data_IF_526999446834
#
_entry.id   IF_526999446834
#
_cell.length_a   1.000
_cell.length_b   1.000
_cell.length_c   1.000
_cell.angle_alpha   90.00
_cell.angle_beta   90.00
_cell.angle_gamma   90.00
#
_symmetry.space_group_name_H-M   'P 1'
#
loop_
_entity.id
_entity.type
_entity.pdbx_description
1 polymer ?
#
# COMPACT_ATOMS: atom_id res chain seq x y z
N UNK A 1 -5.42 -17.97 16.30
CA UNK A 1 -4.53 -17.76 17.06
C UNK A 1 -3.97 -18.65 18.45
N UNK A 2 -4.89 -19.48 18.88
CA UNK A 2 -4.75 -20.49 19.68
C UNK A 2 -3.02 -20.92 19.26
N UNK A 3 -2.08 -21.19 18.31
CA UNK A 3 -0.71 -22.00 18.23
C UNK A 3 0.25 -21.08 18.47
N UNK A 4 -0.09 -19.65 18.71
CA UNK A 4 1.14 -18.81 18.92
C UNK A 4 0.98 -18.64 20.98
N UNK A 5 -0.07 -18.65 21.52
CA UNK A 5 -0.52 -18.25 22.76
C UNK A 5 0.07 -19.89 23.25
N UNK A 6 -0.10 -20.84 22.64
CA UNK A 6 0.73 -22.28 22.96
C UNK A 6 2.20 -22.01 23.25
N UNK A 7 2.40 -21.29 22.80
CA UNK A 7 4.36 -21.37 22.34
C UNK A 7 4.67 -20.11 23.43
N UNK A 8 3.51 -18.95 24.09
CA UNK A 8 4.54 -18.38 25.11
C UNK A 8 4.37 -16.93 24.66
N UNK A 9 4.31 -16.57 23.64
CA UNK A 9 3.85 -15.18 23.19
C UNK A 9 3.39 -15.03 23.76
N UNK A 10 4.12 -13.20 24.00
CA UNK A 10 2.26 -12.04 24.68
C UNK A 10 1.55 -11.69 23.89
N UNK A 11 0.98 -11.05 24.47
CA UNK A 11 -0.68 -10.36 23.14
C UNK A 11 -0.01 -9.52 22.16
N UNK A 12 1.16 -8.51 22.83
CA UNK A 12 1.91 -7.22 22.31
C UNK A 12 2.54 -8.35 20.99
N UNK A 13 3.41 -9.10 21.47
CA UNK A 13 4.27 -9.91 20.12
C UNK A 13 3.58 -10.43 19.15
N UNK A 14 2.73 -11.18 19.60
CA UNK A 14 1.38 -11.62 18.99
C UNK A 14 0.76 -10.88 17.51
N UNK A 15 0.78 -9.52 18.17
CA UNK A 15 0.60 -8.65 17.42
C UNK A 15 1.40 -8.23 16.13
N UNK A 16 2.41 -8.14 17.21
CA UNK A 16 4.05 -7.58 16.17
C UNK A 16 4.20 -8.46 15.03
N UNK A 17 3.96 -9.22 15.50
CA UNK A 17 3.98 -11.01 14.55
C UNK A 17 3.14 -11.52 13.08
N UNK A 18 1.51 -10.98 13.86
CA UNK A 18 0.41 -10.91 12.77
C UNK A 18 0.93 -9.40 11.62
N UNK A 19 1.17 -8.27 12.64
CA UNK A 19 1.42 -7.37 11.79
C UNK A 19 2.57 -7.75 10.59
N UNK A 20 3.58 -8.01 11.04
CA UNK A 20 4.78 -8.74 10.26
C UNK A 20 4.09 -9.27 8.95
N UNK A 21 3.71 -10.48 9.85
CA UNK A 21 3.10 -11.68 8.38
C UNK A 21 2.12 -10.62 7.60
N UNK A 22 0.91 -10.17 7.56
CA UNK A 22 0.51 -9.29 6.52
C UNK A 22 1.09 -8.18 5.90
N UNK A 23 2.36 -7.46 6.78
CA UNK A 23 2.99 -6.28 5.98
C UNK A 23 4.02 -7.27 4.82
N UNK A 24 4.26 -8.61 4.83
CA UNK A 24 5.30 -9.54 4.49
C UNK A 24 3.84 -10.20 2.92
N UNK A 25 2.84 -10.55 3.19
CA UNK A 25 1.83 -10.58 2.42
C UNK A 25 1.20 -9.61 1.65
N UNK A 26 0.95 -8.72 1.84
CA UNK A 26 1.07 -7.14 1.07
C UNK A 26 2.19 -6.72 -0.15
N UNK A 27 3.52 -7.05 0.68
CA UNK A 27 4.47 -6.39 -0.31
C UNK A 27 5.05 -7.61 -1.13
N UNK A 28 4.77 -8.96 -1.12
CA UNK A 28 4.83 -9.90 -2.45
C UNK A 28 3.62 -9.87 -3.54
N UNK A 29 2.89 -8.20 -3.48
CA UNK A 29 2.10 -8.58 -4.49
C UNK A 29 1.94 -7.86 -5.42
N UNK A 30 2.44 -6.46 -5.47
CA UNK A 30 3.11 -5.61 -6.17
C UNK A 30 4.46 -5.64 -7.07
N UNK A 31 4.50 -5.48 -7.57
CA UNK A 31 6.06 -5.38 -8.11
C UNK A 31 6.00 -4.06 -9.52
N UNK A 32 7.43 -3.59 -9.50
CA UNK A 32 7.61 -2.44 -10.19
C UNK A 32 7.42 -2.87 -11.71
N UNK A 33 6.35 -1.73 -12.44
CA UNK A 33 5.58 -2.34 -13.82
C UNK A 33 4.52 -2.71 -13.80
N UNK A 34 4.02 -3.29 -12.52
CA UNK A 34 2.99 -3.32 -12.33
C UNK A 34 1.81 -2.87 -12.90
N UNK A 35 0.31 -2.68 -13.52
CA UNK A 35 -0.45 -1.90 -13.52
C UNK A 35 -1.52 -1.89 -12.30
N UNK A 36 -1.93 -0.60 -12.19
CA UNK A 36 -2.37 -0.55 -10.41
C UNK A 36 -3.56 0.49 -10.85
N UNK A 37 -4.69 -0.01 -10.31
CA UNK A 37 -5.75 1.54 -9.65
C UNK A 37 -5.37 1.56 -7.97
N UNK A 38 -5.68 2.81 -7.31
CA UNK A 38 -6.29 3.29 -6.51
C UNK A 38 -7.55 2.54 -5.92
N UNK A 39 -6.71 1.81 -4.53
CA UNK A 39 -8.24 1.37 -3.55
C UNK A 39 -8.86 2.53 -2.89
N UNK A 40 -9.81 2.83 -3.91
CA UNK A 40 -10.73 4.10 -3.06
C UNK A 40 -11.44 3.63 -2.22
N UNK A 41 -11.71 2.00 -1.48
CA UNK A 41 -12.06 1.83 -0.18
C UNK A 41 -11.15 2.06 1.09
N UNK A 42 -9.94 1.56 0.64
CA UNK A 42 -8.94 1.42 1.63
C UNK A 42 -7.96 2.60 1.96
N UNK A 43 -8.04 3.61 0.80
CA UNK A 43 -7.18 5.04 1.01
C UNK A 43 -8.67 6.36 1.35
N UNK A 44 -9.92 6.20 1.41
CA UNK A 44 -10.98 6.76 1.83
C UNK A 44 -11.70 6.75 3.43
N UNK A 45 -11.03 5.41 3.96
CA UNK A 45 -11.56 4.40 4.72
C UNK A 45 -10.45 4.70 5.96
N UNK A 46 -9.32 5.22 5.26
CA UNK A 46 -8.42 5.93 6.22
C UNK A 46 -8.50 6.52 7.86
N UNK A 47 -9.11 6.30 8.64
CA UNK A 47 -9.39 6.91 10.31
C UNK A 47 -8.92 8.39 9.80
N UNK A 48 -7.78 8.78 9.14
CA UNK A 48 -6.53 9.93 9.32
C UNK A 48 -7.00 10.48 7.97
N UNK A 49 -7.69 9.81 6.73
CA UNK A 49 -8.28 10.80 6.08
C UNK A 49 -8.67 11.79 5.54
N UNK A 50 -8.95 12.39 6.73
CA UNK A 50 -9.30 13.91 6.52
C UNK A 50 -8.45 14.68 7.37
N UNK A 51 -7.28 14.10 7.54
CA UNK A 51 -6.15 14.76 8.18
C UNK A 51 -5.14 14.69 7.10
N UNK A 52 -5.17 13.83 6.02
CA UNK A 52 -4.27 13.79 4.69
C UNK A 52 -4.32 15.54 4.45
N UNK A 53 -3.50 15.34 3.86
CA UNK A 53 -3.20 16.34 2.53
C UNK A 53 -4.05 17.10 1.81
N UNK A 54 -4.45 18.33 1.70
CA UNK A 54 -5.33 18.48 0.89
C UNK A 54 -5.38 18.03 -0.71
N UNK A 55 -4.37 18.66 -1.21
CA UNK A 55 -4.11 18.36 -2.46
C UNK A 55 -3.21 17.08 -2.69
N UNK A 56 -3.12 16.25 -1.92
CA UNK A 56 -3.39 14.43 -1.75
C UNK A 56 -4.28 13.94 -2.42
N UNK A 57 -5.48 14.24 -1.40
CA UNK A 57 -6.84 13.67 -1.07
C UNK A 57 -7.34 14.21 -2.83
N UNK A 58 -7.20 15.33 -3.18
CA UNK A 58 -8.08 16.28 -4.16
C UNK A 58 -6.98 15.00 -5.42
N UNK A 59 -6.30 14.67 -5.52
CA UNK A 59 -5.43 14.14 -6.84
C UNK A 59 -5.89 12.77 -6.63
N UNK A 60 -6.11 12.32 -5.39
CA UNK A 60 -6.61 10.83 -5.13
C UNK A 60 -8.20 10.30 -6.00
N UNK A 61 -8.81 11.75 -5.49
CA UNK A 61 -10.06 12.11 -5.80
C UNK A 61 -10.33 11.56 -7.43
N UNK A 62 -9.55 12.63 -8.17
CA UNK A 62 -9.41 12.66 -9.58
C UNK A 62 -8.87 11.05 -10.49
N UNK A 63 -8.03 10.56 -9.72
CA UNK A 63 -7.15 9.25 -10.02
C UNK A 63 -7.87 7.59 -9.61
N UNK A 64 -8.62 7.53 -9.02
CA UNK A 64 -9.32 6.29 -8.20
C UNK A 64 -9.65 5.76 -9.50
N UNK A 65 -10.37 5.78 -10.43
CA UNK A 65 -10.44 4.86 -11.87
C UNK A 65 -9.64 4.37 -12.95
N UNK A 66 -8.12 5.63 -12.52
CA UNK A 66 -7.32 5.72 -13.52
C UNK A 66 -6.26 4.37 -13.47
N UNK A 67 -5.94 3.97 -14.49
CA UNK A 67 -4.81 3.09 -14.42
C UNK A 67 -3.09 3.59 -14.35
N UNK A 68 -2.61 2.92 -13.62
CA UNK A 68 -1.45 3.47 -13.61
C UNK A 68 -0.01 2.33 -13.74
N UNK A 69 0.87 2.83 -13.12
CA UNK A 69 2.30 1.46 -13.32
C UNK A 69 3.11 1.69 -12.17
N UNK A 70 2.96 1.15 -10.95
CA UNK A 70 3.30 1.15 -9.73
C UNK A 70 5.47 0.86 -9.86
N UNK A 71 6.15 2.07 -9.11
CA UNK A 71 7.25 1.62 -8.90
C UNK A 71 7.44 2.01 -8.13
N UNK A 72 8.78 0.91 -6.82
CA UNK A 72 9.07 1.13 -5.77
C UNK A 72 9.64 2.19 -5.42
N UNK A 73 9.43 3.22 -4.87
CA UNK A 73 10.10 4.78 -4.01
C UNK A 73 11.57 4.41 -3.98
N UNK A 74 11.61 4.03 -3.43
CA UNK A 74 13.27 3.56 -2.76
C UNK A 74 13.27 2.10 -2.56
N UNK A 75 14.41 1.83 -2.90
CA UNK A 75 14.91 -0.05 -2.73
C UNK A 75 14.90 0.26 -0.62
N UNK A 76 15.49 1.00 -0.19
CA UNK A 76 15.30 1.23 1.09
C UNK A 76 13.88 1.35 1.74
N UNK A 77 12.60 1.04 1.15
CA UNK A 77 11.56 1.51 1.33
C UNK A 77 10.60 0.73 0.60
N UNK A 78 10.58 -0.30 0.48
CA UNK A 78 10.02 -1.77 -0.32
C UNK A 78 8.40 -1.89 -0.26
N UNK A 79 8.17 -1.16 1.17
CA UNK A 79 6.87 -1.11 1.73
C UNK A 79 5.76 0.22 0.83
N UNK A 80 6.60 1.46 0.08
CA UNK A 80 6.19 2.53 -0.48
C UNK A 80 6.40 2.62 -1.77
N UNK A 81 4.90 2.82 -2.83
CA UNK A 81 5.30 2.40 -3.56
C UNK A 81 4.94 4.24 -4.99
N UNK A 82 5.27 4.44 -5.43
CA UNK A 82 5.31 5.67 -6.33
C UNK A 82 4.64 5.49 -7.69
N UNK A 83 4.07 6.07 -8.21
CA UNK A 83 3.01 5.75 -9.54
C UNK A 83 3.87 6.53 -10.66
N UNK A 84 4.21 5.92 -12.06
CA UNK A 84 4.76 6.38 -13.00
C UNK A 84 4.40 8.10 -13.46
N UNK A 85 3.19 7.41 -13.90
CA UNK A 85 2.06 8.63 -14.26
C UNK A 85 2.22 10.19 -13.15
N UNK A 86 2.22 9.34 -12.12
CA UNK A 86 1.93 10.89 -11.18
C UNK A 86 2.83 12.39 -11.42
N UNK A 87 2.84 12.93 -12.02
CA UNK A 87 3.12 14.31 -12.08
C UNK A 87 3.82 15.49 -11.14
N UNK A 88 3.28 15.08 -10.15
CA UNK A 88 3.19 15.94 -8.94
C UNK A 88 4.47 16.06 -8.54
N UNK A 89 5.40 17.26 -7.66
CA UNK A 89 6.20 17.72 -6.92
C UNK A 89 5.93 17.79 -5.40
N UNK A 90 6.33 17.16 -4.53
CA UNK A 90 6.86 15.58 -4.57
C UNK A 90 5.95 14.68 -5.34
N UNK A 91 5.92 13.58 -5.86
CA UNK A 91 5.19 12.80 -5.73
C UNK A 91 4.37 11.80 -4.61
N UNK A 92 3.53 11.77 -5.14
CA UNK A 92 2.58 10.76 -3.63
C UNK A 92 2.97 9.60 -3.96
N UNK A 93 3.33 8.82 -2.36
CA UNK A 93 3.65 7.50 -2.31
C UNK A 93 2.45 6.85 -1.92
N UNK A 94 2.64 5.32 -1.76
CA UNK A 94 1.11 4.87 -1.24
C UNK A 94 1.90 3.47 -0.69
N UNK A 95 0.91 2.89 0.45
CA UNK A 95 1.00 1.32 0.34
C UNK A 95 0.71 0.68 -0.42
N UNK A 96 1.16 -0.93 -0.58
CA UNK A 96 0.86 -2.11 -1.22
C UNK A 96 -1.07 -1.92 -0.80
N UNK A 97 -1.41 -1.94 0.44
CA UNK A 97 -2.54 -1.70 0.84
C UNK A 97 -3.74 -0.97 0.11
N UNK A 98 -2.97 0.30 -0.36
CA UNK A 98 -3.66 1.63 -1.01
C UNK A 98 -3.82 1.16 -2.54
N UNK A 99 -3.05 -0.10 -3.02
CA UNK A 99 -3.08 -0.43 -4.53
C UNK A 99 -4.09 -2.09 -5.02
N UNK A 100 -4.48 -1.62 -6.10
CA UNK A 100 -5.03 -3.09 -6.42
C UNK A 100 -4.37 -3.17 -7.65
N UNK A 101 -3.95 -4.22 -8.02
CA UNK A 101 -3.35 -4.89 -9.18
C UNK A 101 -4.49 -5.54 -10.38
N UNK A 102 -4.46 -4.65 -11.63
CA UNK A 102 -5.36 -4.90 -12.46
C UNK A 102 -4.76 -5.61 -13.42
N UNK A 103 -2.95 -5.73 -13.96
CA UNK A 103 -2.55 -6.54 -14.79
C UNK A 103 -0.92 -6.47 -13.99
N UNK A 104 -0.89 -7.86 -13.79
CA UNK A 104 0.49 -8.20 -13.60
C UNK A 104 1.90 -7.79 -14.71
N UNK A 105 3.08 -7.44 -14.86
CA UNK A 105 4.01 -7.11 -15.59
C UNK A 105 4.61 -8.43 -15.85
N UNK A 106 4.63 -8.66 -17.07
CA UNK A 106 5.00 -10.39 -17.61
C UNK A 106 6.97 -9.95 -17.13
N UNK A 107 6.97 -11.33 -16.53
CA UNK A 107 8.67 -11.56 -16.07
C UNK A 107 8.68 -11.81 -17.26
#
# INVERSE_FOLDING_TARGET
MSKLKDKGYTKEQISQIMFLKQRNEYNNKIHTGDKVQLDKESIVGDPNWKRKDALYRVWCLEHFDVEMTAEVYKESRPDLWQLVEDDSEPKWLFHASELIVIKEYPA
#
